data_IF_609684087402
#
_entry.id   IF_609684087402
#
_cell.length_a   1.000
_cell.length_b   1.000
_cell.length_c   1.000
_cell.angle_alpha   90.00
_cell.angle_beta   90.00
_cell.angle_gamma   90.00
#
_symmetry.space_group_name_H-M   'P 1'
#
loop_
_entity.id
_entity.type
_entity.pdbx_description
1 polymer ?
#
# COMPACT_ATOMS: atom_id res chain seq x y z
N UNK A 1 10.44 -59.58 -7.45
CA UNK A 1 11.35 -58.87 -7.05
C UNK A 1 11.78 -57.29 -7.47
N UNK A 2 10.82 -56.14 -6.45
CA UNK A 2 11.60 -54.87 -6.99
C UNK A 2 12.61 -54.67 -6.24
N UNK A 3 14.23 -54.28 -7.09
CA UNK A 3 14.71 -53.89 -6.33
C UNK A 3 15.10 -52.36 -5.84
N UNK A 4 14.87 -52.33 -4.63
CA UNK A 4 15.28 -50.88 -4.25
C UNK A 4 16.34 -50.25 -3.97
N UNK A 5 17.60 -50.49 -5.32
CA UNK A 5 18.85 -49.73 -5.11
C UNK A 5 18.86 -48.23 -5.41
N UNK A 6 18.40 -47.15 -4.28
CA UNK A 6 18.87 -46.51 -4.46
C UNK A 6 20.02 -45.69 -4.56
N UNK A 7 21.20 -45.94 -5.26
CA UNK A 7 22.43 -45.32 -5.32
C UNK A 7 22.70 -44.13 -4.09
N UNK A 8 23.94 -44.04 -3.38
CA UNK A 8 23.82 -42.84 -2.44
C UNK A 8 24.56 -41.61 -3.33
N UNK A 9 23.83 -40.36 -3.44
CA UNK A 9 24.24 -39.06 -3.79
C UNK A 9 24.77 -38.28 -3.28
N UNK A 10 26.43 -37.87 -3.88
CA UNK A 10 26.98 -36.89 -3.35
C UNK A 10 26.96 -36.01 -3.69
N UNK A 11 26.91 -34.72 -3.42
CA UNK A 11 26.88 -33.63 -3.56
C UNK A 11 28.13 -32.82 -3.03
N UNK A 12 28.46 -31.38 -4.09
CA UNK A 12 29.50 -30.42 -3.70
C UNK A 12 29.08 -29.00 -3.47
N UNK A 13 30.08 -28.42 -3.49
CA UNK A 13 29.87 -27.34 -2.82
C UNK A 13 28.43 -26.21 -3.28
N UNK A 14 28.00 -26.28 -4.67
CA UNK A 14 27.24 -25.66 -5.13
C UNK A 14 27.56 -24.20 -5.86
N UNK A 15 26.66 -23.98 -6.76
CA UNK A 15 27.01 -22.65 -7.43
C UNK A 15 25.84 -21.45 -7.20
N UNK A 16 26.66 -20.57 -7.04
CA UNK A 16 25.72 -19.34 -6.32
C UNK A 16 25.46 -18.90 -7.79
N UNK A 17 24.40 -18.35 -8.28
CA UNK A 17 23.83 -17.87 -9.33
C UNK A 17 22.89 -16.57 -9.12
N UNK A 18 23.50 -15.16 -9.75
CA UNK A 18 22.83 -14.03 -9.93
C UNK A 18 21.80 -13.98 -10.45
N UNK A 19 20.81 -13.54 -11.13
CA UNK A 19 20.59 -13.14 -11.99
C UNK A 19 20.12 -11.87 -11.83
N UNK A 20 19.99 -10.97 -13.05
CA UNK A 20 20.20 -9.61 -13.30
C UNK A 20 18.59 -9.06 -13.88
N UNK A 21 18.23 -8.16 -13.78
CA UNK A 21 16.79 -7.86 -14.33
C UNK A 21 17.33 -7.26 -16.44
N UNK A 22 16.94 -7.82 -17.10
CA UNK A 22 17.13 -6.92 -18.83
C UNK A 22 17.61 -5.38 -19.02
N UNK A 23 18.12 -5.40 -19.96
CA UNK A 23 18.58 -4.06 -19.85
C UNK A 23 17.26 -3.30 -20.56
N UNK A 24 16.72 -2.40 -19.83
CA UNK A 24 15.38 -1.87 -20.07
C UNK A 24 15.54 0.18 -19.94
N UNK A 25 14.78 1.31 -20.18
CA UNK A 25 14.98 2.31 -20.32
C UNK A 25 15.13 3.07 -18.74
N UNK A 26 16.05 3.92 -18.57
CA UNK A 26 16.07 4.54 -17.18
C UNK A 26 14.64 4.73 -16.58
N UNK A 27 14.64 4.26 -15.15
CA UNK A 27 13.37 4.84 -14.60
C UNK A 27 13.88 5.81 -13.37
N UNK A 28 13.17 6.82 -13.03
CA UNK A 28 13.21 7.79 -11.83
C UNK A 28 12.69 7.20 -11.00
N UNK A 29 13.01 7.26 -9.43
CA UNK A 29 12.65 6.76 -8.57
C UNK A 29 11.36 7.26 -7.99
N UNK A 30 11.01 6.83 -7.58
CA UNK A 30 9.80 7.30 -6.03
C UNK A 30 10.24 6.41 -4.76
N UNK A 31 10.77 7.59 -3.59
CA UNK A 31 10.94 8.25 -2.63
C UNK A 31 10.18 8.32 -1.86
N UNK A 32 10.01 7.80 -0.70
CA UNK A 32 9.36 7.63 0.81
C UNK A 32 10.18 7.51 1.92
N UNK A 33 9.86 8.02 2.98
CA UNK A 33 10.20 7.84 4.01
C UNK A 33 9.15 7.20 5.31
N UNK A 34 9.69 6.52 5.82
CA UNK A 34 8.95 5.51 7.27
C UNK A 34 9.70 5.89 8.61
N UNK A 35 8.96 5.94 9.65
CA UNK A 35 9.83 6.23 10.49
C UNK A 35 9.15 5.30 11.80
N UNK A 36 9.76 5.05 12.81
CA UNK A 36 9.23 4.22 13.95
C UNK A 36 10.18 4.72 15.33
N UNK A 37 9.84 5.20 15.96
CA UNK A 37 10.41 5.47 16.68
C UNK A 37 11.81 6.62 16.75
N UNK A 38 13.16 5.91 16.81
CA UNK A 38 14.60 6.49 16.67
C UNK A 38 14.86 5.72 15.35
N UNK A 39 13.94 4.64 14.84
CA UNK A 39 14.66 4.10 13.15
C UNK A 39 13.98 5.12 12.14
N UNK A 40 14.48 5.19 10.91
CA UNK A 40 14.36 5.79 9.76
C UNK A 40 14.58 5.21 9.04
N UNK A 41 13.67 4.64 8.21
CA UNK A 41 14.30 3.92 6.74
C UNK A 41 13.39 5.25 5.60
N UNK A 42 14.43 4.88 4.44
CA UNK A 42 13.72 5.72 3.06
C UNK A 42 13.80 4.21 1.96
N UNK A 43 12.81 4.39 1.42
CA UNK A 43 12.43 3.51 0.63
C UNK A 43 12.23 3.83 -0.82
N UNK A 44 12.64 3.55 -1.34
CA UNK A 44 13.19 3.81 -3.20
C UNK A 44 12.34 3.21 -3.63
N UNK A 45 11.46 2.82 -4.50
CA UNK A 45 10.62 2.46 -5.74
C UNK A 45 10.58 2.50 -7.10
N UNK A 46 10.86 1.71 -7.88
CA UNK A 46 10.62 1.31 -9.09
C UNK A 46 11.87 2.36 -9.66
N UNK A 47 12.99 2.00 -9.70
CA UNK A 47 14.30 2.67 -10.21
C UNK A 47 14.91 1.52 -11.42
N UNK A 48 15.14 2.04 -12.11
CA UNK A 48 16.82 1.64 -12.93
C UNK A 48 17.53 2.81 -13.31
N UNK A 49 19.03 2.57 -13.69
CA UNK A 49 19.70 1.02 -13.55
C UNK A 49 19.93 0.98 -11.66
N UNK A 50 20.56 0.00 -11.41
CA UNK A 50 21.21 -0.61 -10.08
C UNK A 50 21.75 0.32 -9.47
N UNK A 51 22.62 1.40 -10.02
CA UNK A 51 23.60 2.31 -9.45
C UNK A 51 22.85 3.45 -8.63
N UNK A 52 23.12 3.31 -7.44
CA UNK A 52 22.22 4.51 -6.48
C UNK A 52 22.88 4.86 -5.56
N UNK A 53 22.38 6.16 -5.36
CA UNK A 53 23.09 6.84 -3.95
C UNK A 53 21.61 6.96 -2.80
N UNK A 54 21.61 6.57 -2.14
CA UNK A 54 20.59 6.87 -0.79
C UNK A 54 20.84 7.67 0.28
N UNK A 55 21.02 9.08 0.84
CA UNK A 55 21.37 9.77 1.71
C UNK A 55 20.31 9.88 3.12
N UNK A 56 20.42 9.93 3.61
CA UNK A 56 19.51 10.04 4.97
C UNK A 56 20.04 11.18 5.62
N UNK A 57 19.93 12.31 5.47
CA UNK A 57 20.40 14.01 6.25
C UNK A 57 19.80 14.33 7.92
N UNK A 58 20.62 14.01 8.84
CA UNK A 58 19.93 14.33 10.31
C UNK A 58 21.26 14.97 11.01
N UNK A 59 21.10 15.95 11.54
CA UNK A 59 21.90 16.62 12.65
C UNK A 59 22.53 15.31 13.58
N UNK A 60 21.65 14.53 13.77
CA UNK A 60 22.24 13.85 15.37
C UNK A 60 21.83 11.70 14.85
N UNK A 61 22.74 11.95 13.84
CA UNK A 61 22.97 10.69 13.43
C UNK A 61 23.58 9.66 14.71
N UNK A 62 23.10 8.14 14.66
CA UNK A 62 23.65 7.21 15.92
C UNK A 62 24.18 6.45 15.43
N UNK A 63 23.20 5.31 13.93
CA UNK A 63 24.06 4.58 13.16
C UNK A 63 23.28 4.95 11.72
N UNK A 64 23.86 4.12 10.69
CA UNK A 64 23.30 3.66 9.10
C UNK A 64 24.00 2.26 9.07
N UNK A 65 22.68 1.47 8.04
CA UNK A 65 22.81 0.52 7.63
C UNK A 65 23.19 0.81 6.29
N UNK A 66 24.12 -0.40 5.53
CA UNK A 66 23.94 -0.03 3.79
C UNK A 66 22.80 -0.28 3.37
N UNK A 67 22.33 -0.10 1.90
CA UNK A 67 20.58 0.02 1.58
C UNK A 67 20.82 -1.78 0.77
N UNK A 68 19.56 -2.19 1.20
CA UNK A 68 19.15 -3.22 0.73
C UNK A 68 18.34 -3.28 -0.48
N UNK A 69 19.13 -3.95 -1.57
CA UNK A 69 18.36 -3.89 -3.32
C UNK A 69 17.81 -4.62 -3.41
N UNK A 70 16.69 -4.93 -4.11
CA UNK A 70 15.86 -5.98 -4.38
C UNK A 70 15.16 -5.91 -6.27
N UNK A 71 14.87 -7.12 -6.33
CA UNK A 71 14.23 -6.89 -7.67
C UNK A 71 12.78 -6.88 -7.63
N UNK A 72 11.91 -5.73 -8.16
CA UNK A 72 10.54 -5.83 -8.56
C UNK A 72 10.03 -6.43 -9.34
N UNK A 73 8.80 -6.84 -8.80
CA UNK A 73 7.97 -7.69 -9.81
C UNK A 73 7.72 -7.13 -11.43
N UNK A 74 7.99 -5.63 -11.85
CA UNK A 74 8.13 -4.92 -13.00
C UNK A 74 9.43 -5.07 -13.38
N UNK A 75 10.47 -6.34 -12.56
CA UNK A 75 11.57 -6.17 -13.32
C UNK A 75 12.73 -4.65 -13.45
N UNK A 76 12.44 -4.07 -12.54
CA UNK A 76 13.06 -3.16 -11.94
C UNK A 76 13.45 -2.93 -10.62
N UNK A 77 14.39 -2.37 -10.10
CA UNK A 77 15.32 -2.19 -8.60
C UNK A 77 14.12 -1.37 -7.67
N UNK A 78 14.07 -1.95 -6.28
CA UNK A 78 13.51 -1.63 -5.17
C UNK A 78 14.94 -1.51 -3.80
N UNK A 79 14.94 -0.24 -3.44
CA UNK A 79 15.93 -0.16 -2.29
C UNK A 79 15.57 0.21 -1.19
N UNK A 80 15.91 -0.25 0.56
CA UNK A 80 15.88 0.51 1.45
C UNK A 80 16.87 0.35 2.07
N UNK A 81 16.92 1.99 2.71
CA UNK A 81 18.12 2.37 4.13
C UNK A 81 17.84 2.61 4.66
N UNK A 82 18.31 2.04 5.89
CA UNK A 82 17.98 1.76 7.46
C UNK A 82 18.44 2.57 8.25
N UNK A 83 18.43 3.45 9.54
CA UNK A 83 19.26 4.58 9.98
C UNK A 83 18.51 4.44 11.39
N UNK A 84 19.37 4.94 12.43
CA UNK A 84 18.54 5.18 13.89
C UNK A 84 19.22 6.48 14.07
N UNK A 85 18.69 7.66 14.34
CA UNK A 85 18.83 9.19 14.15
C UNK A 85 18.29 9.40 16.17
N UNK A 86 18.72 10.16 16.72
CA UNK A 86 17.90 10.45 18.18
C UNK A 86 16.52 11.77 17.69
N UNK A 87 16.87 12.30 16.79
CA UNK A 87 15.16 12.82 16.04
C UNK A 87 14.70 11.99 14.83
N UNK A 88 14.14 11.55 14.80
CA UNK A 88 13.37 10.76 13.61
C UNK A 88 12.77 12.00 12.61
N UNK A 89 12.25 12.94 13.13
CA UNK A 89 11.37 14.37 12.77
C UNK A 89 12.23 14.79 11.50
N UNK A 90 13.45 15.44 11.95
CA UNK A 90 14.31 16.13 11.30
C UNK A 90 14.98 15.41 10.45
N UNK A 91 14.71 13.87 10.41
CA UNK A 91 15.14 13.26 9.12
C UNK A 91 14.70 13.84 7.44
N UNK A 92 15.60 13.72 6.68
CA UNK A 92 15.19 14.17 5.36
C UNK A 92 15.78 12.73 4.57
N UNK A 93 14.94 12.33 3.45
CA UNK A 93 15.85 11.21 2.62
C UNK A 93 16.36 11.91 1.20
N UNK A 94 17.25 11.84 0.92
CA UNK A 94 17.63 12.27 -0.81
C UNK A 94 17.95 11.12 -1.48
N UNK A 95 17.86 10.99 -2.25
CA UNK A 95 18.02 9.61 -3.53
C UNK A 95 19.18 10.20 -4.85
N UNK A 96 20.06 9.98 -4.98
CA UNK A 96 20.98 10.08 -6.37
C UNK A 96 21.11 8.92 -7.40
N UNK A 97 20.23 9.44 -8.46
CA UNK A 97 20.02 8.21 -9.83
C UNK A 97 20.22 9.11 -10.81
N UNK A 98 20.70 8.63 -11.57
CA UNK A 98 20.79 8.91 -13.05
C UNK A 98 21.43 10.42 -12.78
N UNK A 99 22.14 11.31 -12.44
CA UNK A 99 22.64 12.61 -12.14
C UNK A 99 21.80 13.69 -11.62
N UNK A 100 20.27 13.02 -11.21
CA UNK A 100 19.57 13.94 -10.74
C UNK A 100 18.90 13.09 -9.44
N UNK A 101 18.83 14.05 -8.45
CA UNK A 101 18.70 14.50 -7.18
C UNK A 101 16.83 14.31 -7.03
N UNK A 102 16.82 13.06 -6.18
CA UNK A 102 15.25 13.36 -5.95
C UNK A 102 14.74 12.99 -4.12
N UNK A 103 13.99 13.99 -4.19
CA UNK A 103 13.63 13.92 -2.46
C UNK A 103 11.92 13.23 -2.35
N UNK A 104 12.05 12.86 -0.98
CA UNK A 104 10.95 12.52 -0.40
C UNK A 104 9.64 13.28 -0.84
N UNK A 105 9.55 14.65 -0.59
CA UNK A 105 8.63 15.74 -0.50
C UNK A 105 8.51 15.98 -1.64
N UNK A 106 8.84 15.27 -2.62
CA UNK A 106 8.49 15.56 -4.19
C UNK A 106 6.98 14.49 -4.53
N UNK A 107 6.76 13.78 -3.74
CA UNK A 107 6.04 12.79 -3.85
C UNK A 107 5.04 12.79 -2.08
N UNK A 108 5.01 13.60 -0.94
CA UNK A 108 4.33 14.41 -0.19
C UNK A 108 2.67 14.74 -0.94
N UNK A 109 1.90 14.32 -0.95
CA UNK A 109 0.60 14.65 -1.20
C UNK A 109 0.54 16.21 -0.63
N UNK A 110 0.40 17.91 -1.46
CA UNK A 110 0.15 18.89 -1.27
C UNK A 110 -1.33 18.80 -0.86
N UNK A 111 -1.62 19.04 0.54
CA UNK A 111 -2.51 19.26 0.58
C UNK A 111 -2.89 20.67 0.99
N UNK A 112 -2.95 21.28 -0.25
CA UNK A 112 -3.70 22.49 -0.76
C UNK A 112 -4.90 23.08 -0.02
N UNK A 113 -4.46 23.86 1.45
CA UNK A 113 -5.44 24.41 1.77
C UNK A 113 -5.91 25.80 1.58
N UNK A 114 -6.89 25.41 0.52
CA UNK A 114 -7.47 26.39 -0.10
C UNK A 114 -8.75 26.81 0.56
N UNK A 115 -8.79 27.34 1.73
CA UNK A 115 -10.07 27.84 1.66
C UNK A 115 -10.12 28.82 3.17
N UNK A 116 -10.12 30.23 2.57
CA UNK A 116 -10.41 31.37 3.41
C UNK A 116 -11.96 31.60 3.39
N UNK A 117 -11.84 30.99 4.59
CA UNK A 117 -12.68 31.76 6.02
C UNK A 117 -12.66 31.84 7.43
N UNK A 118 -12.81 33.18 8.12
CA UNK A 118 -12.43 33.73 9.41
C UNK A 118 -13.54 33.36 9.80
N UNK A 119 -13.50 33.28 11.43
CA UNK A 119 -13.24 32.59 12.44
C UNK A 119 -14.54 32.20 13.32
N UNK A 120 -14.98 31.00 13.67
CA UNK A 120 -16.39 31.12 14.91
C UNK A 120 -15.83 30.35 15.80
N UNK A 121 -15.54 30.63 17.76
CA UNK A 121 -15.08 30.44 18.68
C UNK A 121 -16.16 29.26 18.87
N UNK A 122 -16.02 28.00 19.50
CA UNK A 122 -15.53 27.50 21.32
C UNK A 122 -15.68 26.50 21.21
N UNK A 123 -14.93 25.85 22.38
CA UNK A 123 -14.64 25.05 23.36
C UNK A 123 -14.93 23.20 22.60
N UNK A 124 -13.59 22.33 23.29
CA UNK A 124 -13.94 21.42 23.71
C UNK A 124 -14.35 20.15 22.85
N UNK A 125 -13.67 19.61 22.83
CA UNK A 125 -14.15 18.32 22.66
C UNK A 125 -13.12 17.30 22.56
N UNK A 126 -12.99 15.98 23.44
CA UNK A 126 -12.22 14.93 23.99
C UNK A 126 -11.69 14.16 22.46
N UNK A 127 -9.94 13.86 22.45
CA UNK A 127 -9.33 13.40 21.69
C UNK A 127 -10.49 12.11 21.15
N UNK A 128 -9.92 11.46 19.88
CA UNK A 128 -10.09 10.10 19.39
C UNK A 128 -8.83 9.83 18.23
N UNK A 129 -8.40 8.25 18.71
CA UNK A 129 -7.52 7.98 18.00
C UNK A 129 -7.52 8.36 16.81
N UNK A 130 -6.16 8.57 16.19
CA UNK A 130 -5.66 8.06 14.42
C UNK A 130 -5.63 6.97 14.20
N UNK A 131 -6.70 7.02 13.08
CA UNK A 131 -7.14 5.76 12.57
C UNK A 131 -5.92 5.75 11.40
N UNK A 132 -5.03 5.10 11.27
CA UNK A 132 -4.09 5.11 9.90
C UNK A 132 -5.13 4.33 8.88
N UNK A 133 -5.00 5.56 7.51
CA UNK A 133 -5.12 5.37 6.52
C UNK A 133 -5.00 3.96 5.76
N UNK A 134 -5.65 3.09 5.85
CA UNK A 134 -5.62 1.76 5.07
C UNK A 134 -5.77 2.39 3.11
N UNK A 135 -4.85 1.92 2.63
CA UNK A 135 -4.46 1.69 0.91
C UNK A 135 -5.84 1.18 0.65
N UNK A 136 -6.38 2.40 -0.58
CA UNK A 136 -7.52 1.69 -1.17
C UNK A 136 -7.53 0.72 -2.13
N UNK A 137 -7.28 -0.53 -1.97
CA UNK A 137 -7.37 -2.10 -2.28
C UNK A 137 -8.38 -2.13 -3.23
N UNK A 138 -9.05 -1.30 -4.40
CA UNK A 138 -10.09 -1.93 -5.32
C UNK A 138 -10.33 -3.19 -5.39
N UNK A 139 -10.38 -3.79 -3.96
CA UNK A 139 -10.72 -5.77 -4.15
C UNK A 139 -12.74 -4.81 -4.22
N UNK A 140 -12.84 -5.38 -5.55
CA UNK A 140 -14.78 -5.35 -5.78
C UNK A 140 -14.90 -6.61 -4.41
N UNK A 141 -14.50 -6.02 -3.40
CA UNK A 141 -15.72 -6.00 -2.49
C UNK A 141 -17.08 -5.27 -2.73
N UNK A 142 -17.89 -6.36 -2.64
CA UNK A 142 -19.39 -6.00 -3.70
C UNK A 142 -19.98 -5.35 -1.92
N UNK A 143 -19.71 -4.16 -1.61
CA UNK A 143 -20.03 -3.24 0.13
C UNK A 143 -22.03 -3.32 -0.48
N UNK A 144 -22.85 -4.17 -0.37
CA UNK A 144 -23.79 -4.18 -0.49
C UNK A 144 -24.40 -3.85 0.40
N UNK A 145 -25.10 -3.16 0.75
CA UNK A 145 -25.58 -2.19 2.12
C UNK A 145 -26.50 -3.27 2.28
N UNK A 146 -26.60 -4.78 3.16
CA UNK A 146 -27.57 -5.38 3.64
C UNK A 146 -29.10 -4.76 3.83
N UNK A 147 -29.32 -4.18 4.43
CA UNK A 147 -30.70 -2.85 4.82
C UNK A 147 -31.44 -2.71 3.50
N UNK A 148 -30.62 -2.78 2.04
CA UNK A 148 -30.86 -2.06 1.03
C UNK A 148 -31.52 -3.50 0.39
N UNK A 149 -30.22 -4.53 0.52
CA UNK A 149 -31.22 -6.03 -0.24
C UNK A 149 -32.51 -6.34 0.75
N UNK A 150 -32.67 -5.58 1.85
CA UNK A 150 -33.79 -6.46 2.69
C UNK A 150 -35.36 -5.68 2.46
N UNK A 151 -34.80 -4.21 1.79
CA UNK A 151 -35.99 -3.62 1.50
C UNK A 151 -36.75 -3.59 0.16
N UNK A 152 -35.36 -4.06 -1.33
CA UNK A 152 -36.11 -4.84 -2.03
C UNK A 152 -36.99 -5.92 -1.72
N UNK A 153 -36.00 -6.63 -1.33
CA UNK A 153 -37.06 -7.99 -0.69
C UNK A 153 -38.20 -7.69 -0.21
N UNK A 154 -38.46 -7.46 0.96
CA UNK A 154 -39.89 -6.88 1.52
C UNK A 154 -40.89 -6.30 0.09
N UNK A 155 -40.38 -5.14 -0.75
CA UNK A 155 -41.03 -4.83 -1.30
C UNK A 155 -41.68 -5.51 -2.21
N UNK A 156 -41.06 -6.29 -3.09
CA UNK A 156 -41.22 -7.67 -3.67
C UNK A 156 -42.09 -8.26 -2.79
N UNK A 157 -41.78 -8.61 -2.12
CA UNK A 157 -42.77 -9.71 -1.09
C UNK A 157 -44.30 -9.19 -0.56
N UNK A 158 -44.65 -8.38 -0.51
CA UNK A 158 -45.96 -7.06 -0.40
C UNK A 158 -46.29 -7.00 -2.14
N UNK A 159 -45.54 -6.77 -3.02
CA UNK A 159 -46.34 -6.61 -4.23
C UNK A 159 -46.55 -7.91 -4.50
N UNK A 160 -45.79 -9.19 -4.39
CA UNK A 160 -46.36 -10.58 -4.73
C UNK A 160 -47.70 -10.40 -3.52
N UNK A 161 -47.84 -10.09 -2.70
CA UNK A 161 -48.74 -10.56 -1.87
C UNK A 161 -50.05 -9.47 -2.01
N UNK A 162 -50.27 -8.35 -2.18
CA UNK A 162 -51.21 -7.53 -2.80
C UNK A 162 -51.82 -7.93 -4.36
N UNK A 163 -51.27 -8.38 -5.34
CA UNK A 163 -51.66 -9.30 -6.53
C UNK A 163 -52.04 -10.83 -6.12
N UNK A 164 -51.66 -11.35 -5.50
CA UNK A 164 -52.13 -12.59 -5.04
C UNK A 164 -53.41 -12.24 -3.92
N UNK A 165 -53.33 -11.29 -2.96
CA UNK A 165 -55.13 -11.02 -2.36
C UNK A 165 -55.95 -10.40 -3.02
N UNK A 166 -55.63 -9.52 -4.37
CA UNK A 166 -56.56 -8.83 -5.54
C UNK A 166 -57.08 -10.43 -6.63
N UNK A 167 -56.44 -10.86 -6.94
CA UNK A 167 -56.36 -12.19 -7.59
C UNK A 167 -57.29 -12.82 -7.05
N UNK A 168 -57.45 -13.43 -5.90
CA UNK A 168 -58.45 -14.07 -4.75
C UNK A 168 -59.82 -13.50 -4.64
N UNK A 169 -59.77 -12.46 -4.85
CA UNK A 169 -60.56 -11.06 -4.57
C UNK A 169 -61.64 -10.86 -5.91
N UNK A 170 -60.76 -10.64 -6.68
CA UNK A 170 -61.02 -10.84 -8.28
C UNK A 170 -61.99 -12.15 -8.33
N UNK A 171 -61.23 -13.47 -8.40
CA UNK A 171 -62.33 -14.64 -8.45
C UNK A 171 -63.10 -14.91 -7.63
N UNK A 172 -62.99 -14.49 -6.45
CA UNK A 172 -64.41 -14.54 -5.65
C UNK A 172 -65.64 -13.41 -5.91
N UNK A 173 -65.36 -12.54 -6.51
CA UNK A 173 -66.52 -11.45 -7.14
C UNK A 173 -67.00 -12.18 -8.45
N UNK A 174 -66.50 -12.21 -9.27
CA UNK A 174 -66.69 -13.24 -10.75
C UNK A 174 -67.12 -14.19 -11.02
N UNK A 175 -66.72 -15.15 -9.75
CA UNK A 175 -67.45 -16.33 -9.82
C UNK A 175 -68.22 -16.88 -8.95
#
# INVERSE_FOLDING_TARGET
MCSWDTRQMFFGTGIKLFVEPRSQPHTKPSVFVMKNGTNVACLVKEFYPKDIRINLVSSKKITEFDPAIVISPSGKYNAVKLGKYEDSNSVTCSVQHDNKTVHSTDFEVKTDSTDHVKPKETENTKQPSKSCHKPKAIVHTEKVNMMSLTVLGLRMLFAKTVAVNFLLTAKLFFL
#
